data_IF_937013493270
#
_entry.id   IF_937013493270
#
_cell.length_a   1.000
_cell.length_b   1.000
_cell.length_c   1.000
_cell.angle_alpha   90.00
_cell.angle_beta   90.00
_cell.angle_gamma   90.00
#
_symmetry.space_group_name_H-M   'P 1'
#
loop_
_entity.id
_entity.type
_entity.pdbx_description
1 polymer ?
#
# COMPACT_ATOMS: atom_id res chain seq x y z
N UNK A 1 7.60 29.98 3.25
CA UNK A 1 7.59 27.81 3.39
C UNK A 1 6.41 27.68 4.80
N UNK A 2 5.99 28.64 5.52
CA UNK A 2 4.79 28.17 6.32
C UNK A 2 3.59 27.77 5.50
N UNK A 3 3.14 28.50 4.79
CA UNK A 3 2.14 27.85 3.90
C UNK A 3 2.04 26.62 3.11
N UNK A 4 3.26 26.33 2.25
CA UNK A 4 3.53 24.93 1.62
C UNK A 4 3.48 24.31 3.00
N UNK A 5 4.11 24.45 4.11
CA UNK A 5 4.29 23.31 4.72
C UNK A 5 2.51 22.55 5.57
N UNK A 6 1.79 23.45 5.08
CA UNK A 6 0.26 23.73 5.77
C UNK A 6 -0.67 22.76 4.43
N UNK A 7 -0.23 22.92 3.59
CA UNK A 7 -0.83 22.25 2.19
C UNK A 7 -1.21 20.86 1.76
N UNK A 8 -0.34 20.31 1.52
CA UNK A 8 -0.60 18.67 1.96
C UNK A 8 -1.27 18.39 3.33
N UNK A 9 -1.15 18.68 4.96
CA UNK A 9 -1.85 17.89 5.77
C UNK A 9 -3.53 19.19 5.49
N UNK A 10 -3.31 19.93 5.37
CA UNK A 10 -4.86 20.55 4.09
C UNK A 10 -5.44 19.31 3.14
N UNK A 11 -4.71 19.40 2.14
CA UNK A 11 -5.46 18.09 1.33
C UNK A 11 -5.67 16.80 1.99
N UNK A 12 -4.84 16.35 2.43
CA UNK A 12 -5.61 14.98 3.13
C UNK A 12 -6.47 15.24 4.43
N UNK A 13 -6.27 16.09 5.04
CA UNK A 13 -7.75 16.24 6.21
C UNK A 13 -8.95 16.70 4.84
N UNK A 14 -9.21 17.71 4.09
CA UNK A 14 -10.24 17.48 3.37
C UNK A 14 -10.83 16.23 2.37
N UNK A 15 -9.63 15.64 1.88
CA UNK A 15 -9.97 14.38 1.65
C UNK A 15 -10.12 13.25 2.34
N UNK A 16 -10.02 13.07 3.50
CA UNK A 16 -10.36 12.47 4.78
C UNK A 16 -11.92 12.86 4.79
N UNK A 17 -12.22 14.11 5.24
CA UNK A 17 -13.58 14.41 5.68
C UNK A 17 -14.36 14.27 4.45
N UNK A 18 -14.23 14.41 3.12
CA UNK A 18 -14.73 14.14 1.75
C UNK A 18 -15.13 12.30 1.91
N UNK A 19 -14.45 11.51 2.32
CA UNK A 19 -14.32 9.89 2.28
C UNK A 19 -15.49 9.73 3.28
N UNK A 20 -15.60 10.66 4.99
CA UNK A 20 -16.75 10.37 5.86
C UNK A 20 -17.86 10.92 5.43
N UNK A 21 -17.96 11.74 4.91
CA UNK A 21 -19.00 12.66 4.53
C UNK A 21 -19.70 11.20 3.32
N UNK A 22 -19.75 10.98 2.17
CA UNK A 22 -19.85 9.65 1.31
C UNK A 22 -20.14 8.57 1.99
N UNK A 23 -19.36 8.21 3.12
CA UNK A 23 -19.58 6.83 3.69
C UNK A 23 -20.89 7.48 4.81
N UNK A 24 -20.98 8.26 5.50
CA UNK A 24 -22.26 8.54 6.57
C UNK A 24 -23.07 8.99 5.92
N UNK A 25 -22.93 9.98 4.71
CA UNK A 25 -24.09 10.24 3.83
C UNK A 25 -24.64 8.81 3.52
N UNK A 26 -23.82 8.10 2.70
CA UNK A 26 -24.08 6.63 1.96
C UNK A 26 -24.92 6.05 3.17
N UNK A 27 -24.59 5.63 3.75
CA UNK A 27 -25.14 4.62 4.98
C UNK A 27 -26.69 5.21 5.64
N UNK A 28 -26.45 6.38 5.71
CA UNK A 28 -27.90 7.00 6.45
C UNK A 28 -28.87 6.76 5.26
N UNK A 29 -28.61 7.43 3.92
CA UNK A 29 -29.63 7.39 2.93
C UNK A 29 -30.09 5.77 2.05
N UNK A 30 -29.11 4.91 2.53
CA UNK A 30 -29.10 3.56 2.07
C UNK A 30 -30.11 2.62 2.67
N UNK A 31 -31.29 1.95 1.81
CA UNK A 31 -32.18 1.52 2.27
C UNK A 31 -31.61 -0.13 3.07
N UNK A 32 -31.90 -0.26 4.15
CA UNK A 32 -31.59 -1.16 5.38
C UNK A 32 -32.30 -1.92 5.03
N UNK A 33 -32.34 -3.50 4.60
CA UNK A 33 -32.65 -4.79 4.20
C UNK A 33 -32.91 -5.51 5.22
N UNK A 34 -33.96 -6.23 6.37
CA UNK A 34 -33.84 -7.63 7.14
C UNK A 34 -32.17 -7.99 6.77
N UNK A 35 -31.49 -8.32 8.61
CA UNK A 35 -30.42 -8.83 8.21
C UNK A 35 -31.34 -10.13 8.97
N UNK A 36 -30.42 -10.92 7.67
CA UNK A 36 -30.57 -12.75 7.39
C UNK A 36 -29.21 -12.73 7.74
N UNK A 37 -28.86 -14.59 8.08
CA UNK A 37 -28.08 -14.69 8.10
C UNK A 37 -27.20 -15.26 6.46
N UNK A 38 -27.90 -14.99 5.40
CA UNK A 38 -27.24 -15.39 4.30
C UNK A 38 -27.03 -14.20 3.91
N UNK A 39 -27.56 -12.97 4.40
CA UNK A 39 -27.14 -11.80 3.81
C UNK A 39 -26.08 -11.46 4.73
N UNK A 40 -25.34 -11.85 5.82
CA UNK A 40 -24.04 -11.43 6.70
C UNK A 40 -23.06 -12.63 5.99
N UNK A 41 -23.48 -13.56 5.57
CA UNK A 41 -22.69 -14.81 5.17
C UNK A 41 -21.62 -14.21 3.94
N UNK A 42 -20.64 -14.61 3.54
CA UNK A 42 -19.81 -14.20 2.82
C UNK A 42 -20.62 -14.74 1.38
N UNK A 43 -20.16 -13.85 0.11
CA UNK A 43 -20.58 -14.48 -1.17
C UNK A 43 -19.63 -15.56 -1.72
N UNK A 44 -20.57 -16.34 -1.66
CA UNK A 44 -19.36 -17.91 -1.44
C UNK A 44 -20.49 -18.53 -3.26
N UNK A 45 -21.23 -17.76 -4.34
CA UNK A 45 -21.97 -17.86 -5.49
C UNK A 45 -22.79 -19.17 -5.64
N UNK A 46 -23.74 -18.61 -3.90
CA UNK A 46 -24.71 -19.56 -3.39
C UNK A 46 -24.50 -20.74 -2.50
N UNK A 47 -23.21 -20.90 -2.45
CA UNK A 47 -22.93 -22.45 -1.78
C UNK A 47 -22.72 -22.18 -0.50
N UNK A 48 -23.05 -23.18 0.38
CA UNK A 48 -22.04 -22.65 1.56
C UNK A 48 -20.76 -23.17 2.04
N UNK A 49 -20.26 -22.11 1.98
CA UNK A 49 -18.66 -22.14 2.02
C UNK A 49 -18.06 -23.21 3.31
N UNK A 50 -16.81 -24.04 3.19
CA UNK A 50 -16.91 -25.04 4.22
C UNK A 50 -15.89 -24.52 4.93
N UNK A 51 -15.56 -23.59 4.44
CA UNK A 51 -14.01 -22.64 5.71
C UNK A 51 -14.81 -21.24 5.94
N UNK A 52 -14.44 -21.40 7.48
CA UNK A 52 -14.58 -20.12 8.11
C UNK A 52 -13.23 -19.67 8.67
N UNK A 53 -12.63 -19.38 8.29
CA UNK A 53 -11.16 -19.12 7.87
C UNK A 53 -10.19 -17.98 7.48
N UNK A 54 -9.47 -17.71 7.57
CA UNK A 54 -8.93 -16.77 6.62
C UNK A 54 -7.99 -17.45 4.83
N UNK A 55 -8.50 -17.39 4.19
CA UNK A 55 -8.12 -18.15 3.15
C UNK A 55 -6.67 -17.57 2.97
N UNK A 56 -5.74 -19.10 2.98
CA UNK A 56 -4.31 -18.44 2.87
C UNK A 56 -3.72 -18.45 1.16
N UNK A 57 -3.83 -17.74 0.72
CA UNK A 57 -3.26 -17.78 -0.57
C UNK A 57 -1.92 -18.14 -1.03
N UNK A 58 -0.99 -18.88 -1.29
CA UNK A 58 0.35 -18.94 -1.75
C UNK A 58 0.53 -17.30 -2.20
N UNK A 59 1.58 -16.44 -1.67
CA UNK A 59 2.45 -15.39 -1.93
C UNK A 59 3.73 -15.38 -2.10
N UNK A 60 4.00 -16.91 -2.44
CA UNK A 60 5.81 -16.72 -2.41
C UNK A 60 6.17 -15.90 -3.72
N UNK A 61 5.81 -15.97 -4.77
CA UNK A 61 5.64 -14.84 -5.83
C UNK A 61 5.67 -13.60 -5.74
N UNK A 62 4.25 -13.24 -4.97
CA UNK A 62 3.82 -11.73 -4.92
C UNK A 62 5.39 -11.28 -3.61
N UNK A 63 5.96 -12.31 -3.03
CA UNK A 63 6.30 -11.56 -1.87
C UNK A 63 8.09 -11.13 -2.41
N UNK A 64 8.20 -11.89 -3.07
CA UNK A 64 9.32 -11.69 -3.86
C UNK A 64 9.50 -10.49 -4.56
N UNK A 65 8.27 -10.19 -5.58
CA UNK A 65 8.14 -8.80 -6.06
C UNK A 65 8.08 -7.60 -4.63
N UNK A 66 7.45 -8.12 -4.08
CA UNK A 66 7.44 -7.16 -2.93
C UNK A 66 8.35 -6.24 -2.06
N UNK A 67 9.56 -8.06 -1.92
CA UNK A 67 10.91 -6.97 -1.07
C UNK A 67 11.74 -6.23 -2.52
N UNK A 68 11.49 -6.95 -3.71
CA UNK A 68 12.06 -5.61 -4.76
C UNK A 68 11.45 -4.49 -4.62
N UNK A 69 10.14 -4.02 -4.74
CA UNK A 69 9.77 -3.04 -4.70
C UNK A 69 10.16 -1.74 -2.94
N UNK A 70 9.88 -2.49 -2.13
CA UNK A 70 10.75 -1.86 -1.60
C UNK A 70 12.35 -1.95 -1.06
N UNK A 71 13.50 -2.88 -1.65
CA UNK A 71 14.80 -1.89 -1.83
C UNK A 71 14.70 -1.08 -3.04
N UNK A 72 14.23 -1.13 -4.23
CA UNK A 72 13.85 0.41 -5.01
C UNK A 72 13.37 1.64 -4.41
N UNK A 73 12.85 1.25 -3.40
CA UNK A 73 11.89 2.21 -2.85
C UNK A 73 12.91 3.13 -1.90
N UNK A 74 13.57 2.35 -0.94
CA UNK A 74 14.48 2.65 -0.42
C UNK A 74 15.80 3.29 -1.33
N UNK A 75 16.17 2.72 -2.36
CA UNK A 75 17.51 3.80 -3.26
C UNK A 75 16.70 4.13 -3.80
N UNK A 76 15.95 4.88 -4.00
CA UNK A 76 15.33 5.83 -4.83
C UNK A 76 15.78 7.29 -3.89
N UNK A 77 15.14 6.73 -2.21
CA UNK A 77 15.12 7.80 -1.47
C UNK A 77 16.92 8.23 -1.08
N UNK A 78 17.50 7.00 -1.09
CA UNK A 78 19.04 7.19 -0.61
C UNK A 78 19.60 8.14 -1.36
N UNK A 79 19.58 7.26 -3.57
CA UNK A 79 20.26 8.45 -4.33
C UNK A 79 19.54 10.03 -4.20
N UNK A 80 18.28 10.29 -4.08
CA UNK A 80 17.98 11.31 -4.03
C UNK A 80 19.02 12.48 -3.08
N UNK A 81 19.07 11.63 -1.85
CA UNK A 81 19.56 12.23 -0.78
C UNK A 81 21.17 12.31 -1.33
N UNK A 82 21.78 11.14 -1.58
CA UNK A 82 23.15 11.45 -1.75
C UNK A 82 23.72 12.25 -3.09
N UNK A 83 22.66 12.55 -4.10
CA UNK A 83 22.45 13.49 -4.69
C UNK A 83 22.76 15.06 -4.87
N UNK A 84 21.93 15.10 -3.71
CA UNK A 84 21.71 16.59 -2.70
C UNK A 84 23.61 16.54 -2.06
N UNK A 85 24.28 15.84 -1.72
CA UNK A 85 25.59 15.75 -1.17
C UNK A 85 26.93 16.01 -2.09
N UNK A 86 26.96 14.99 -2.49
CA UNK A 86 28.02 14.67 -3.83
C UNK A 86 27.56 13.56 -4.55
N UNK A 87 27.67 13.89 -5.49
CA UNK A 87 27.44 12.86 -7.15
C UNK A 87 28.40 11.27 -6.63
N UNK A 88 29.75 11.80 -6.01
CA UNK A 88 30.60 10.40 -5.79
C UNK A 88 29.96 9.49 -4.76
N UNK A 89 28.83 9.98 -3.56
CA UNK A 89 27.90 8.96 -2.98
C UNK A 89 26.58 8.42 -3.89
N UNK A 90 26.20 8.96 -4.30
CA UNK A 90 24.93 8.23 -5.40
C UNK A 90 25.67 7.68 -5.91
N UNK A 91 27.01 7.07 -6.63
CA UNK A 91 27.58 6.61 -7.54
C UNK A 91 27.59 5.45 -6.77
N UNK A 92 28.50 5.36 -5.48
CA UNK A 92 29.00 4.65 -4.42
C UNK A 92 27.50 3.71 -4.15
N UNK A 93 26.59 4.28 -3.75
CA UNK A 93 25.45 3.50 -3.03
C UNK A 93 25.10 3.20 -3.95
N UNK A 94 24.90 3.17 -5.43
CA UNK A 94 24.06 3.07 -6.69
C UNK A 94 24.90 1.68 -6.85
N UNK A 95 26.45 1.25 -7.14
CA UNK A 95 27.50 0.66 -7.15
C UNK A 95 26.92 -0.53 -5.83
N UNK A 96 27.04 -0.32 -4.73
CA UNK A 96 26.55 -1.43 -3.59
C UNK A 96 25.51 -1.77 -3.70
N UNK A 97 24.29 -1.04 -3.76
CA UNK A 97 22.94 -1.54 -4.55
C UNK A 97 22.86 -2.52 -5.47
N UNK A 98 23.28 -2.13 -6.45
CA UNK A 98 22.78 -3.11 -8.04
C UNK A 98 23.98 -4.27 -7.78
N UNK A 99 25.19 -4.32 -6.85
CA UNK A 99 25.84 -5.90 -6.51
C UNK A 99 25.08 -6.32 -5.73
N UNK A 100 24.26 -6.01 -4.75
CA UNK A 100 23.25 -6.37 -3.61
C UNK A 100 22.22 -7.07 -4.29
N UNK A 101 21.54 -6.45 -4.75
CA UNK A 101 20.16 -7.06 -5.94
C UNK A 101 21.04 -7.78 -6.77
N UNK A 102 22.00 -7.96 -7.26
CA UNK A 102 22.36 -9.04 -8.19
C UNK A 102 22.58 -10.51 -7.54
N UNK A 103 23.44 -10.20 -6.07
CA UNK A 103 23.15 -11.04 -5.38
C UNK A 103 22.14 -11.98 -5.02
N UNK A 104 20.97 -10.98 -4.61
CA UNK A 104 19.70 -11.62 -4.55
C UNK A 104 18.96 -11.85 -5.95
N UNK A 105 19.51 -11.73 -7.20
CA UNK A 105 18.42 -12.64 -8.12
C UNK A 105 19.34 -13.37 -8.71
N UNK A 106 20.58 -13.55 -8.55
CA UNK A 106 21.52 -15.01 -8.72
C UNK A 106 21.47 -16.16 -7.40
N UNK A 107 20.46 -16.26 -6.41
CA UNK A 107 20.08 -16.54 -5.42
C UNK A 107 18.75 -17.39 -5.74
#
# INVERSE_FOLDING_TARGET
MSHEALFLPTVFAIALLIAIAIYLIGGRFSVKGKQSKGKLSPYSCGEDFPYEGELRVNLERFFIYAVYFLIFDVVAFMLVISFKTSLIHAIIYALITLASTIFVIKR
#
